data_IF_654308944280
#
_entry.id   IF_654308944280
#
_cell.length_a   1.000
_cell.length_b   1.000
_cell.length_c   1.000
_cell.angle_alpha   90.00
_cell.angle_beta   90.00
_cell.angle_gamma   90.00
#
_symmetry.space_group_name_H-M   'P 1'
#
loop_
_entity.id
_entity.type
_entity.pdbx_description
1 polymer ?
#
# COMPACT_ATOMS: atom_id res chain seq x y z
N UNK A 1 45.99 50.94 -9.99
CA UNK A 1 46.13 49.81 -9.71
C UNK A 1 45.11 49.05 -9.01
N UNK A 2 44.02 48.64 -9.84
CA UNK A 2 43.02 47.93 -9.21
C UNK A 2 42.61 46.23 -9.16
N UNK A 3 42.78 45.73 -8.75
CA UNK A 3 43.12 43.82 -8.63
C UNK A 3 41.85 43.64 -7.12
N UNK A 4 41.06 42.58 -7.53
CA UNK A 4 40.80 41.35 -7.36
C UNK A 4 39.90 41.41 -5.53
N UNK A 5 38.98 40.57 -6.03
CA UNK A 5 38.43 39.34 -4.73
C UNK A 5 37.07 40.26 -4.55
N UNK A 6 35.89 39.71 -4.99
CA UNK A 6 34.55 39.39 -4.68
C UNK A 6 34.60 38.43 -3.22
N UNK A 7 34.25 38.55 -2.43
CA UNK A 7 34.08 37.94 -1.11
C UNK A 7 32.39 37.48 -1.35
N UNK A 8 32.01 35.93 -1.85
CA UNK A 8 30.88 35.83 -1.29
C UNK A 8 30.47 35.20 -0.04
N UNK A 9 29.02 35.72 0.06
CA UNK A 9 28.35 35.80 1.29
C UNK A 9 28.25 34.32 2.25
N UNK A 10 28.73 33.08 3.04
CA UNK A 10 28.63 32.31 3.76
C UNK A 10 26.62 31.82 3.33
N UNK A 11 26.22 31.68 3.06
CA UNK A 11 24.59 31.13 3.73
C UNK A 11 24.81 30.13 4.40
N UNK A 12 23.68 30.26 5.46
CA UNK A 12 23.51 29.02 6.47
C UNK A 12 23.49 27.85 6.41
N UNK A 13 23.68 26.95 6.77
CA UNK A 13 23.75 25.49 7.36
C UNK A 13 22.22 24.77 6.39
N UNK A 14 22.36 23.94 5.88
CA UNK A 14 21.02 23.12 5.79
C UNK A 14 20.60 22.15 6.90
N UNK A 15 19.46 21.92 6.98
CA UNK A 15 18.83 20.44 8.27
C UNK A 15 19.79 19.60 7.41
N UNK A 16 20.06 19.02 8.59
CA UNK A 16 20.14 17.57 9.48
C UNK A 16 19.31 16.21 8.65
N UNK A 17 20.04 15.44 8.35
CA UNK A 17 19.45 13.78 7.98
C UNK A 17 18.92 13.67 8.81
N UNK A 18 17.63 13.25 7.67
CA UNK A 18 16.90 12.51 9.10
C UNK A 18 16.95 10.96 8.39
N UNK A 19 17.15 9.96 9.09
CA UNK A 19 17.30 8.43 8.80
C UNK A 19 16.23 7.68 9.01
N UNK A 20 15.69 7.67 8.10
CA UNK A 20 14.47 6.46 7.61
C UNK A 20 15.40 5.07 7.03
N UNK A 21 15.44 3.90 7.91
CA UNK A 21 15.80 2.71 6.57
C UNK A 21 16.81 2.60 6.11
N UNK A 22 17.95 2.04 6.22
CA UNK A 22 19.37 1.79 5.73
C UNK A 22 18.92 1.71 4.02
N UNK A 23 19.06 2.56 3.39
CA UNK A 23 20.11 2.96 1.84
C UNK A 23 20.66 4.16 2.12
N UNK A 24 21.65 4.49 2.05
CA UNK A 24 21.69 6.18 2.06
C UNK A 24 21.90 6.22 0.52
N UNK A 25 21.03 7.59 -0.07
CA UNK A 25 21.42 7.92 -1.42
C UNK A 25 22.94 8.44 -1.73
N UNK A 26 24.03 8.72 -1.25
CA UNK A 26 25.33 7.92 -1.23
C UNK A 26 25.34 6.76 -2.15
N UNK A 27 24.93 5.36 -1.56
CA UNK A 27 25.50 4.36 -2.22
C UNK A 27 24.86 4.33 -3.57
N UNK A 28 24.33 4.89 -3.88
CA UNK A 28 23.39 4.85 -5.49
C UNK A 28 24.69 5.95 -5.96
N UNK A 29 25.12 7.12 -5.69
CA UNK A 29 26.09 7.83 -6.23
C UNK A 29 27.23 7.02 -6.76
N UNK A 30 27.88 5.92 -5.80
CA UNK A 30 29.01 5.29 -5.98
C UNK A 30 29.06 4.24 -6.88
N UNK A 31 28.13 3.62 -7.23
CA UNK A 31 27.83 2.82 -8.18
C UNK A 31 27.80 3.22 -9.76
N UNK A 32 27.49 4.82 -10.11
CA UNK A 32 27.54 5.78 -11.23
C UNK A 32 28.77 5.91 -11.41
N UNK A 33 30.32 5.87 -11.09
CA UNK A 33 31.26 6.74 -11.87
C UNK A 33 32.27 5.29 -11.86
N UNK A 34 31.84 4.18 -12.27
CA UNK A 34 33.00 3.24 -12.55
C UNK A 34 32.35 2.12 -13.50
N UNK A 35 31.54 2.61 -14.52
CA UNK A 35 30.69 1.40 -15.91
C UNK A 35 30.30 2.62 -16.75
N UNK A 36 30.90 1.87 -18.07
CA UNK A 36 30.82 3.04 -19.37
C UNK A 36 29.19 3.59 -19.80
N UNK A 37 29.23 4.85 -19.93
CA UNK A 37 28.10 5.42 -20.36
C UNK A 37 26.83 5.21 -20.42
N UNK A 38 26.55 3.80 -21.53
CA UNK A 38 26.16 3.81 -22.08
C UNK A 38 24.88 2.37 -21.83
N UNK A 39 25.45 1.30 -20.47
CA UNK A 39 24.45 0.54 -19.76
C UNK A 39 24.28 1.07 -18.10
N UNK A 40 24.79 1.65 -17.70
CA UNK A 40 24.88 2.10 -16.49
C UNK A 40 23.69 2.96 -16.33
N UNK A 41 23.79 3.76 -17.48
CA UNK A 41 22.23 4.29 -17.88
C UNK A 41 20.79 3.79 -17.88
N UNK A 42 21.07 2.50 -18.05
CA UNK A 42 20.18 1.55 -18.21
C UNK A 42 19.39 0.98 -17.20
N UNK A 43 20.44 0.49 -16.51
CA UNK A 43 20.44 -0.40 -15.36
C UNK A 43 19.87 0.72 -13.81
N UNK A 44 20.20 2.28 -14.31
CA UNK A 44 19.73 3.39 -12.64
C UNK A 44 18.01 3.31 -13.32
N UNK A 45 18.07 3.61 -14.73
CA UNK A 45 16.49 3.83 -15.28
C UNK A 45 15.53 2.43 -14.69
N UNK A 46 15.67 1.42 -14.64
CA UNK A 46 15.03 -0.13 -14.26
C UNK A 46 15.26 -0.03 -13.09
N UNK A 47 16.14 0.03 -12.36
CA UNK A 47 16.55 0.04 -10.98
C UNK A 47 15.41 1.28 -10.13
N UNK A 48 15.19 2.47 -10.74
CA UNK A 48 14.33 3.67 -9.88
C UNK A 48 13.11 3.62 -10.80
N UNK A 49 12.84 2.37 -12.10
CA UNK A 49 11.53 2.33 -12.20
C UNK A 49 11.01 1.22 -11.17
N UNK A 50 11.85 0.09 -10.89
CA UNK A 50 11.92 -0.93 -9.93
C UNK A 50 11.60 -0.52 -8.62
N UNK A 51 12.03 0.51 -8.07
CA UNK A 51 12.43 1.56 -6.46
C UNK A 51 10.71 2.08 -6.44
N UNK A 52 9.98 2.97 -7.68
CA UNK A 52 8.94 3.12 -7.73
C UNK A 52 7.71 2.22 -8.02
N UNK A 53 8.20 1.07 -8.50
CA UNK A 53 6.60 0.10 -8.59
C UNK A 53 6.96 -0.60 -6.90
N UNK A 54 7.90 -0.62 -6.63
CA UNK A 54 7.68 -1.19 -5.38
C UNK A 54 7.62 -0.53 -4.48
N UNK A 55 7.73 0.51 -4.19
CA UNK A 55 7.73 1.34 -3.17
C UNK A 55 5.98 2.27 -2.92
N UNK A 56 6.01 2.73 -4.44
CA UNK A 56 4.81 3.27 -4.69
C UNK A 56 3.47 2.98 -5.09
N UNK A 57 3.45 1.94 -5.22
CA UNK A 57 2.40 0.69 -5.68
C UNK A 57 1.96 0.14 -4.88
N UNK A 58 2.96 -0.39 -3.49
CA UNK A 58 1.89 -0.72 -2.09
C UNK A 58 1.53 -0.05 -1.02
N UNK A 59 1.52 1.08 -1.21
CA UNK A 59 0.76 2.48 -0.50
C UNK A 59 -0.45 2.58 -1.22
N UNK A 60 -0.87 2.60 -2.47
CA UNK A 60 -1.68 3.22 -3.35
C UNK A 60 -2.86 1.77 -3.69
N UNK A 61 -2.06 0.54 -3.53
CA UNK A 61 -2.89 -0.46 -3.82
C UNK A 61 -3.82 -0.86 -2.25
N UNK A 62 -3.69 -0.94 -1.82
CA UNK A 62 -4.31 -0.91 -0.62
C UNK A 62 -5.43 -1.58 -0.10
N UNK A 63 -6.42 -0.62 -0.90
CA UNK A 63 -7.86 -0.70 -2.02
C UNK A 63 -7.55 -1.09 -3.03
N UNK A 64 -8.36 -2.34 -2.76
CA UNK A 64 -8.49 -3.68 -3.72
C UNK A 64 -9.42 -3.02 -5.00
N UNK A 65 -10.11 -1.69 -4.71
CA UNK A 65 -11.24 -1.23 -5.35
C UNK A 65 -11.09 -0.74 -6.52
N UNK A 66 -9.43 -0.40 -6.92
CA UNK A 66 -8.99 0.23 -8.39
C UNK A 66 -7.79 -0.20 -8.41
N UNK A 67 -7.37 -1.83 -8.38
CA UNK A 67 -6.02 -1.74 -8.61
C UNK A 67 -5.92 -2.19 -10.24
N UNK A 68 -7.22 -2.43 -10.77
CA UNK A 68 -7.05 -2.83 -12.11
C UNK A 68 -7.11 -1.83 -12.75
N UNK A 69 -7.76 0.00 -12.31
CA UNK A 69 -7.77 1.11 -12.99
C UNK A 69 -6.04 1.78 -12.96
N UNK A 70 -5.87 1.46 -11.69
CA UNK A 70 -4.25 1.89 -11.38
C UNK A 70 -3.29 1.38 -11.93
N UNK A 71 -3.23 -0.31 -12.51
CA UNK A 71 -2.42 -0.71 -12.99
C UNK A 71 -2.46 -0.76 -14.31
N UNK A 72 -3.57 -0.49 -15.11
CA UNK A 72 -3.61 0.12 -16.46
C UNK A 72 -3.29 1.74 -16.62
N UNK A 73 -3.36 2.63 -15.20
CA UNK A 73 -3.01 3.62 -15.76
C UNK A 73 -1.32 4.18 -15.53
N UNK A 74 -1.21 3.36 -15.08
CA UNK A 74 0.39 3.45 -14.48
C UNK A 74 1.19 2.19 -15.76
N UNK A 75 0.79 1.25 -16.13
CA UNK A 75 1.22 0.75 -17.64
C UNK A 75 1.25 1.25 -18.86
N UNK A 76 -0.05 2.15 -18.81
CA UNK A 76 0.02 2.62 -20.36
C UNK A 76 0.96 4.27 -19.89
N UNK A 77 0.95 4.86 -18.75
CA UNK A 77 2.13 6.11 -18.52
C UNK A 77 3.32 5.48 -18.56
N UNK A 78 3.53 4.36 -18.29
CA UNK A 78 4.89 3.84 -18.49
C UNK A 78 5.29 3.77 -20.05
N UNK A 79 4.64 2.90 -20.65
CA UNK A 79 4.28 2.45 -22.24
C UNK A 79 4.26 3.69 -23.39
N UNK A 80 3.58 4.96 -22.63
CA UNK A 80 3.43 6.20 -23.59
C UNK A 80 4.44 7.08 -23.09
N UNK A 81 5.21 6.96 -22.26
CA UNK A 81 6.67 7.24 -22.09
C UNK A 81 7.61 7.13 -22.70
N UNK A 82 7.78 5.39 -23.10
CA UNK A 82 8.99 4.94 -23.61
C UNK A 82 8.73 5.28 -24.99
N UNK A 83 7.30 5.37 -25.78
CA UNK A 83 6.64 5.44 -26.71
C UNK A 83 7.21 6.90 -27.12
N UNK A 84 7.06 7.57 -26.20
CA UNK A 84 7.12 9.37 -26.55
C UNK A 84 8.53 9.15 -26.60
N UNK A 85 9.75 8.76 -25.59
CA UNK A 85 10.77 9.24 -25.79
C UNK A 85 11.60 8.40 -27.30
N UNK A 86 10.94 7.29 -28.10
CA UNK A 86 11.61 6.48 -28.98
C UNK A 86 11.09 7.53 -30.26
N UNK A 87 9.93 8.14 -30.58
CA UNK A 87 9.40 8.66 -31.66
C UNK A 87 10.51 9.70 -31.48
N UNK A 88 10.46 10.44 -30.39
CA UNK A 88 11.68 11.92 -30.41
C UNK A 88 12.84 11.41 -30.77
N UNK A 89 13.77 10.36 -30.36
CA UNK A 89 14.88 9.66 -30.74
C UNK A 89 14.91 10.02 -32.31
N UNK A 90 14.23 8.73 -32.68
CA UNK A 90 13.71 8.19 -33.97
C UNK A 90 13.60 8.78 -35.24
N UNK A 91 11.93 9.32 -34.75
CA UNK A 91 11.09 10.04 -35.90
C UNK A 91 11.24 11.93 -35.70
N UNK A 92 11.68 12.16 -34.99
CA UNK A 92 11.91 13.73 -34.35
C UNK A 92 10.27 14.33 -34.23
N UNK A 93 9.45 13.21 -33.88
CA UNK A 93 8.43 13.70 -33.69
C UNK A 93 7.78 14.63 -32.23
N UNK A 94 7.11 15.88 -31.91
CA UNK A 94 7.12 16.33 -30.67
C UNK A 94 5.93 16.05 -30.15
N UNK A 95 6.23 15.78 -28.35
CA UNK A 95 4.58 15.35 -28.02
C UNK A 95 3.99 16.14 -26.69
N UNK A 96 2.62 16.21 -27.31
CA UNK A 96 2.36 17.62 -26.10
C UNK A 96 1.35 16.14 -25.07
N UNK A 97 1.46 16.85 -23.75
CA UNK A 97 1.41 16.49 -22.76
C UNK A 97 -0.42 16.22 -22.96
N UNK A 98 -0.73 16.96 -23.31
CA UNK A 98 -2.43 16.99 -23.33
C UNK A 98 -3.15 16.05 -24.39
N UNK A 99 -2.29 14.94 -25.55
CA UNK A 99 -2.12 13.76 -25.76
C UNK A 99 -2.31 12.98 -24.82
N UNK A 100 -0.59 13.07 -24.34
CA UNK A 100 -0.61 11.58 -24.01
C UNK A 100 -1.80 11.58 -22.38
N UNK A 101 -2.27 12.42 -21.91
CA UNK A 101 -3.32 12.69 -20.82
C UNK A 101 -4.78 12.13 -21.17
N UNK A 102 -5.15 12.40 -22.80
CA UNK A 102 -6.06 11.89 -23.46
C UNK A 102 -5.95 10.63 -23.74
N UNK A 103 -5.07 9.80 -23.73
CA UNK A 103 -4.80 8.93 -24.18
C UNK A 103 -4.81 7.68 -22.89
N UNK A 104 -4.03 8.07 -21.98
CA UNK A 104 -4.54 7.66 -20.28
C UNK A 104 -5.86 7.21 -19.98
N UNK A 105 -6.58 8.83 -20.23
CA UNK A 105 -7.95 9.09 -20.16
C UNK A 105 -8.85 7.80 -20.59
N UNK A 106 -8.64 7.86 -22.07
CA UNK A 106 -9.37 7.00 -22.51
C UNK A 106 -8.83 5.68 -22.08
N UNK A 107 -8.11 4.84 -21.86
CA UNK A 107 -7.38 3.47 -21.72
C UNK A 107 -8.22 3.28 -20.45
N UNK A 108 -8.19 4.10 -19.34
CA UNK A 108 -8.52 4.09 -17.73
C UNK A 108 -9.84 4.32 -18.19
N UNK A 109 -10.96 4.48 -18.86
CA UNK A 109 -11.89 4.15 -18.85
C UNK A 109 -12.81 2.89 -19.45
N UNK A 110 -11.86 2.77 -20.50
CA UNK A 110 -12.01 1.05 -20.69
C UNK A 110 -11.69 0.46 -19.77
N UNK A 111 -10.65 0.52 -19.57
CA UNK A 111 -10.54 -0.46 -18.41
C UNK A 111 -11.37 -0.75 -17.26
N UNK A 112 -12.04 0.55 -17.00
CA UNK A 112 -12.87 0.46 -16.08
C UNK A 112 -14.44 0.06 -15.99
N UNK A 113 -14.86 0.13 -16.93
CA UNK A 113 -15.97 -0.79 -17.94
C UNK A 113 -15.45 -2.21 -17.42
N UNK A 114 -14.56 -2.66 -17.78
CA UNK A 114 -14.19 -4.00 -17.97
C UNK A 114 -14.01 -4.80 -16.69
N UNK A 115 -13.34 -3.58 -15.38
CA UNK A 115 -13.40 -4.00 -14.04
C UNK A 115 -14.53 -4.46 -13.59
N UNK A 116 -14.11 -5.99 -12.78
CA UNK A 116 -15.65 -6.55 -11.70
C UNK A 116 -15.34 -5.77 -10.34
N UNK A 117 -14.89 -4.88 -10.07
CA UNK A 117 -14.62 -4.04 -8.60
C UNK A 117 -16.07 -3.48 -8.54
N UNK A 118 -16.50 -2.74 -7.52
CA UNK A 118 -17.03 -1.88 -7.29
C UNK A 118 -17.48 -0.79 -5.80
N UNK A 119 -18.19 -0.26 -6.17
CA UNK A 119 -17.34 1.34 -5.56
C UNK A 119 -17.34 1.10 -4.02
N UNK A 120 -17.04 1.72 -2.87
CA UNK A 120 -17.50 1.58 -1.74
C UNK A 120 -18.00 2.85 -1.38
N UNK A 121 -18.78 3.60 -2.26
CA UNK A 121 -19.89 4.59 -2.28
C UNK A 121 -19.50 6.09 -1.13
N UNK A 122 -18.03 6.12 -1.17
CA UNK A 122 -18.27 7.54 -0.38
C UNK A 122 -17.64 8.83 -0.91
N UNK A 123 -18.15 9.92 -0.23
CA UNK A 123 -17.57 10.90 -1.36
C UNK A 123 -16.54 11.20 -2.09
N UNK A 124 -15.32 11.14 -1.59
CA UNK A 124 -13.68 11.08 -2.43
C UNK A 124 -14.01 10.18 -3.42
N UNK A 125 -14.23 8.89 -3.47
CA UNK A 125 -14.28 8.19 -4.55
C UNK A 125 -15.32 8.71 -5.44
N UNK A 126 -16.32 9.12 -5.36
CA UNK A 126 -16.87 9.80 -6.21
C UNK A 126 -16.69 10.81 -6.93
N UNK A 127 -15.85 11.81 -6.28
CA UNK A 127 -15.33 12.91 -6.83
C UNK A 127 -13.87 12.30 -7.82
N UNK A 128 -13.11 11.50 -7.77
CA UNK A 128 -12.37 10.44 -8.36
C UNK A 128 -12.63 10.13 -9.76
N UNK A 129 -13.92 9.47 -9.04
CA UNK A 129 -14.75 8.47 -10.55
C UNK A 129 -15.08 9.55 -11.87
N UNK A 130 -15.61 10.85 -10.73
CA UNK A 130 -15.75 11.94 -11.78
C UNK A 130 -15.29 12.52 -12.63
N UNK A 131 -14.24 13.00 -11.77
CA UNK A 131 -12.47 13.65 -12.47
C UNK A 131 -12.12 12.65 -13.63
N UNK A 132 -12.00 11.23 -13.64
CA UNK A 132 -11.59 10.47 -14.30
C UNK A 132 -12.63 10.23 -15.60
N UNK A 133 -13.86 10.78 -15.39
CA UNK A 133 -15.23 10.12 -16.37
C UNK A 133 -15.40 8.79 -16.82
N UNK A 134 -15.12 8.46 -15.54
CA UNK A 134 -15.75 7.00 -15.20
C UNK A 134 -16.84 6.33 -15.06
N UNK A 135 -17.73 5.29 -15.66
CA UNK A 135 -19.14 4.80 -15.29
C UNK A 135 -18.72 4.57 -13.56
N UNK A 136 -19.79 5.07 -12.85
CA UNK A 136 -19.98 4.77 -11.11
C UNK A 136 -20.60 3.27 -11.37
N UNK A 137 -19.58 2.75 -10.45
CA UNK A 137 -20.57 1.06 -10.03
C UNK A 137 -21.50 1.34 -9.14
N UNK A 138 -22.21 0.74 -8.18
CA UNK A 138 -23.07 0.65 -7.82
C UNK A 138 -22.19 -0.53 -6.57
N UNK A 139 -22.15 -0.44 -5.39
CA UNK A 139 -21.57 -1.26 -4.17
C UNK A 139 -22.25 -2.50 -4.22
N UNK A 140 -21.56 -3.51 -4.51
CA UNK A 140 -22.08 -4.75 -4.56
C UNK A 140 -22.77 -5.05 -2.55
N UNK A 141 -24.03 -5.58 -2.70
CA UNK A 141 -24.98 -5.45 -1.45
C UNK A 141 -23.75 -6.37 -0.63
N UNK A 142 -23.57 -5.83 0.66
CA UNK A 142 -22.82 -6.98 1.58
C UNK A 142 -23.88 -8.31 1.71
N UNK A 143 -22.81 -9.56 1.54
CA UNK A 143 -23.45 -10.87 1.72
C UNK A 143 -23.94 -10.84 2.90
N UNK A 144 -25.31 -10.52 3.28
CA UNK A 144 -25.22 -11.40 4.97
C UNK A 144 -25.01 -13.52 4.98
N UNK A 145 -23.82 -13.39 5.25
CA UNK A 145 -23.58 -14.29 5.51
C UNK A 145 -24.23 -14.90 7.08
N UNK A 146 -25.04 -16.01 7.16
CA UNK A 146 -25.09 -16.79 8.57
C UNK A 146 -23.74 -17.33 9.13
N UNK A 147 -23.36 -16.55 10.05
CA UNK A 147 -22.12 -17.06 10.61
C UNK A 147 -22.86 -18.07 12.02
N UNK A 148 -22.66 -19.30 11.91
CA UNK A 148 -23.09 -19.89 12.95
C UNK A 148 -21.96 -20.48 13.46
N UNK A 149 -22.60 -19.89 14.94
CA UNK A 149 -21.15 -20.31 15.98
C UNK A 149 -21.48 -22.28 16.03
N UNK A 150 -20.54 -22.87 16.00
CA UNK A 150 -20.48 -24.28 16.36
C UNK A 150 -19.94 -24.87 17.84
N UNK A 151 -20.68 -25.00 18.96
CA UNK A 151 -19.58 -25.81 19.64
C UNK A 151 -18.63 -26.56 19.80
N UNK A 152 -17.45 -26.40 20.61
CA UNK A 152 -16.54 -27.16 20.21
C UNK A 152 -17.00 -28.31 21.15
N UNK A 153 -15.76 -29.72 20.32
CA UNK A 153 -16.06 -30.99 20.97
C UNK A 153 -15.90 -30.94 22.59
N UNK A 154 -16.06 -31.94 22.97
CA UNK A 154 -15.80 -32.31 24.38
C UNK A 154 -14.43 -31.99 25.21
N UNK A 155 -13.89 -31.31 26.03
CA UNK A 155 -12.66 -30.88 26.32
C UNK A 155 -11.88 -29.74 25.72
N UNK A 156 -12.65 -29.54 24.60
CA UNK A 156 -12.02 -28.25 23.55
C UNK A 156 -12.59 -27.00 24.47
N UNK A 157 -11.43 -25.98 24.04
CA UNK A 157 -12.07 -24.49 24.36
C UNK A 157 -11.33 -23.60 23.18
N UNK A 158 -13.38 -23.23 22.86
CA UNK A 158 -13.11 -22.67 21.67
C UNK A 158 -12.79 -21.16 22.06
N UNK A 159 -11.66 -20.19 21.25
CA UNK A 159 -11.07 -18.87 21.17
C UNK A 159 -11.17 -18.29 20.39
N UNK A 160 -12.27 -17.10 20.21
CA UNK A 160 -12.48 -16.18 19.43
C UNK A 160 -11.82 -14.97 19.47
N UNK A 161 -10.61 -14.74 18.79
CA UNK A 161 -10.17 -13.34 18.58
C UNK A 161 -10.65 -12.26 18.06
N UNK A 162 -10.38 -11.02 18.17
CA UNK A 162 -10.74 -10.27 17.54
C UNK A 162 -10.14 -8.49 17.77
N UNK A 163 -10.08 -7.89 16.29
CA UNK A 163 -9.65 -6.79 16.82
C UNK A 163 -10.25 -5.24 16.37
N UNK A 164 -10.10 -4.31 17.28
CA UNK A 164 -10.57 -2.85 16.93
C UNK A 164 -9.38 -2.31 16.31
N UNK A 165 -9.34 -1.47 15.41
CA UNK A 165 -8.50 0.01 15.27
C UNK A 165 -8.72 0.89 14.60
N UNK A 166 -8.56 2.05 14.84
CA UNK A 166 -8.83 3.54 14.82
C UNK A 166 -7.89 4.63 14.23
N UNK A 167 -8.27 4.76 13.09
CA UNK A 167 -6.71 5.31 12.21
C UNK A 167 -6.16 4.30 11.78
N UNK A 168 -5.91 4.27 10.61
CA UNK A 168 -4.77 3.40 10.10
C UNK A 168 -3.82 4.40 9.03
N UNK A 169 -2.42 4.01 10.18
CA UNK A 169 -2.18 3.98 11.20
C UNK A 169 -2.89 4.33 12.34
N UNK A 170 -2.61 4.20 13.03
CA UNK A 170 -3.28 4.34 14.73
C UNK A 170 -3.66 3.46 16.15
N UNK A 171 -4.22 3.76 17.06
CA UNK A 171 -4.63 2.80 18.53
C UNK A 171 -5.22 1.83 17.75
N UNK A 172 -5.21 0.78 18.52
CA UNK A 172 -5.58 -0.57 18.00
C UNK A 172 -6.07 -1.20 19.47
N UNK A 173 -7.18 -2.28 19.27
CA UNK A 173 -7.03 -3.27 20.71
C UNK A 173 -7.87 -4.36 20.67
N UNK A 174 -6.67 -5.28 20.48
CA UNK A 174 -7.20 -6.67 20.35
C UNK A 174 -7.78 -7.25 21.64
N UNK A 175 -8.69 -8.52 21.20
CA UNK A 175 -9.98 -8.99 22.23
C UNK A 175 -10.21 -10.66 22.54
N UNK A 176 -10.02 -11.02 22.98
CA UNK A 176 -10.49 -12.39 23.07
C UNK A 176 -10.98 -13.46 23.95
N UNK A 177 -12.44 -14.10 23.64
CA UNK A 177 -13.13 -14.82 24.16
C UNK A 177 -13.47 -16.30 24.17
N UNK A 178 -13.30 -17.19 25.26
CA UNK A 178 -12.73 -18.40 25.07
C UNK A 178 -13.81 -18.77 25.70
N UNK A 179 -14.74 -20.23 24.81
CA UNK A 179 -15.61 -20.70 25.19
C UNK A 179 -15.64 -22.29 25.61
N UNK A 180 -16.47 -23.32 26.31
CA UNK A 180 -16.22 -24.11 26.79
C UNK A 180 -17.09 -25.08 25.50
N UNK A 181 -17.78 -26.73 25.36
CA UNK A 181 -18.32 -27.29 24.78
C UNK A 181 -19.70 -27.17 25.20
N UNK A 182 -20.05 -26.05 26.11
CA UNK A 182 -21.45 -26.23 26.47
C UNK A 182 -21.47 -25.03 26.14
N UNK A 183 -20.67 -23.44 25.83
CA UNK A 183 -20.72 -22.43 25.47
C UNK A 183 -20.84 -21.34 26.40
N UNK A 184 -20.12 -22.15 27.37
CA UNK A 184 -20.41 -21.43 28.60
C UNK A 184 -18.83 -20.15 28.19
N UNK A 185 -18.99 -18.99 28.70
CA UNK A 185 -17.64 -18.22 28.79
C UNK A 185 -16.65 -18.69 30.13
N UNK A 186 -15.38 -19.24 29.33
CA UNK A 186 -14.96 -19.74 30.34
C UNK A 186 -13.89 -18.26 30.68
N UNK A 187 -13.37 -17.21 30.14
CA UNK A 187 -12.60 -16.12 30.39
C UNK A 187 -12.85 -15.11 28.78
N UNK A 188 -12.33 -13.71 29.81
CA UNK A 188 -11.65 -12.71 28.61
C UNK A 188 -10.83 -12.56 28.43
N UNK A 189 -10.23 -11.97 27.28
CA UNK A 189 -8.78 -11.18 26.98
C UNK A 189 -8.86 -9.64 26.09
N UNK A 190 -8.84 -8.83 27.52
CA UNK A 190 -8.40 -7.37 26.47
C UNK A 190 -7.18 -6.94 26.13
N UNK A 191 -6.26 -6.29 25.39
CA UNK A 191 -4.91 -5.39 25.27
C UNK A 191 -4.92 -4.56 23.95
N UNK A 192 -5.02 -3.38 24.65
CA UNK A 192 -4.42 -2.14 24.06
C UNK A 192 -2.75 -2.40 23.27
N UNK A 193 -3.08 -2.02 22.03
CA UNK A 193 -1.80 -2.16 20.92
C UNK A 193 -1.19 -0.89 20.39
N UNK A 194 -0.25 -0.74 20.25
CA UNK A 194 0.16 0.53 19.37
C UNK A 194 0.00 -0.22 17.78
N UNK A 195 -0.41 -0.10 16.90
CA UNK A 195 -0.46 -0.89 15.66
C UNK A 195 0.39 -0.14 14.76
N UNK A 196 0.62 -0.44 13.42
CA UNK A 196 0.72 0.57 12.57
C UNK A 196 -0.01 0.12 11.25
N UNK A 197 -0.45 -1.14 11.19
CA UNK A 197 -1.37 -2.00 10.72
C UNK A 197 -2.80 -2.62 10.53
N UNK A 198 -3.82 -2.79 9.90
CA UNK A 198 -4.86 -3.70 10.34
C UNK A 198 -4.27 -5.38 10.52
N UNK A 199 -3.45 -5.73 9.37
CA UNK A 199 -2.79 -6.93 9.61
C UNK A 199 -2.11 -7.19 10.49
N UNK A 200 -1.32 -6.39 11.17
CA UNK A 200 -0.49 -6.33 12.53
C UNK A 200 -1.10 -7.00 13.57
N UNK A 201 -2.40 -6.15 13.76
CA UNK A 201 -2.60 -5.47 14.49
C UNK A 201 -3.74 -7.29 14.64
N UNK A 202 -4.20 -8.01 13.52
CA UNK A 202 -4.75 -9.31 13.90
C UNK A 202 -3.60 -10.23 14.08
N UNK A 203 -2.49 -10.20 13.42
CA UNK A 203 -1.33 -11.32 13.92
C UNK A 203 -1.23 -10.94 15.18
N UNK A 204 -0.47 -10.07 16.21
CA UNK A 204 -0.47 -10.01 17.29
C UNK A 204 -2.19 -10.67 18.38
N UNK A 205 -3.53 -10.20 17.41
CA UNK A 205 -4.55 -10.60 18.36
C UNK A 205 -4.25 -12.13 18.50
N UNK A 206 -3.72 -12.93 17.55
CA UNK A 206 -3.68 -14.35 17.43
C UNK A 206 -2.60 -15.10 18.32
N UNK A 207 -1.58 -14.40 18.64
CA UNK A 207 0.03 -14.64 18.84
C UNK A 207 -1.02 -14.17 20.56
N UNK A 208 -1.17 -13.07 20.72
CA UNK A 208 -1.67 -12.93 22.40
C UNK A 208 -2.74 -13.34 23.12
N UNK A 209 -3.53 -14.02 22.02
CA UNK A 209 -4.49 -15.10 22.51
C UNK A 209 -3.86 -16.37 23.05
N UNK A 210 -2.55 -16.89 21.91
CA UNK A 210 -2.03 -17.99 22.16
C UNK A 210 -1.03 -18.55 23.42
N UNK A 211 -0.99 -16.88 23.63
CA UNK A 211 -0.09 -17.18 24.92
C UNK A 211 -1.10 -17.05 25.69
N UNK A 212 -2.09 -16.23 25.82
CA UNK A 212 -3.05 -16.44 27.05
C UNK A 212 -3.86 -17.66 27.49
N UNK A 213 -3.45 -18.23 26.47
CA UNK A 213 -4.69 -19.73 26.40
C UNK A 213 -3.33 -20.73 27.06
N UNK A 214 -2.51 -20.52 26.91
CA UNK A 214 -1.16 -21.63 27.26
C UNK A 214 -0.78 -21.17 28.97
N UNK A 215 -1.32 -20.21 29.35
CA UNK A 215 -1.56 -19.36 30.61
C UNK A 215 -2.04 -19.94 31.54
N UNK A 216 -3.21 -20.23 30.76
CA UNK A 216 -4.63 -21.28 31.22
C UNK A 216 -4.64 -22.32 31.34
N UNK A 217 -3.21 -22.91 30.90
CA UNK A 217 -3.32 -24.28 30.55
C UNK A 217 -4.14 -24.76 29.43
N UNK A 218 -4.66 -24.32 28.78
CA UNK A 218 -5.62 -24.94 27.97
C UNK A 218 -4.54 -25.81 26.61
N UNK A 219 -4.67 -27.01 26.69
CA UNK A 219 -3.64 -27.69 25.81
C UNK A 219 -4.72 -27.58 24.73
N UNK A 220 -5.87 -28.32 24.66
CA UNK A 220 -6.99 -28.73 23.32
C UNK A 220 -7.48 -27.25 22.89
N UNK A 221 -7.17 -26.21 22.23
CA UNK A 221 -8.05 -25.42 21.57
C UNK A 221 -8.21 -25.17 20.31
N UNK A 222 -9.44 -24.46 19.89
CA UNK A 222 -10.02 -24.32 18.52
C UNK A 222 -9.90 -22.80 18.27
N UNK A 223 -9.28 -22.09 17.76
CA UNK A 223 -9.17 -21.00 17.21
C UNK A 223 -10.41 -20.40 15.85
#
# INVERSE_FOLDING_TARGET
MANSRYKVPITKSAPTDQKFGGITILEAKLYCLESPPSLGKYAIMLLQQRIILENGVLILLQDVLYADIWKAAVLNLIYLLWRARNDSIFERITFSLNNIKRRILVVVKDVAGLSRNSMANNCFELQIVAALGVPTKARLLPRIQSCTWALPWFQKVKIICGVAVIGLPGKAGIGAVARNHCGEVLRVFIKGINTKTLFFSECEAIIGTLYWAIQNNWNNIWI
#
